data_IF_327232603554
#
_entry.id   IF_327232603554
#
_cell.length_a   1.000
_cell.length_b   1.000
_cell.length_c   1.000
_cell.angle_alpha   90.00
_cell.angle_beta   90.00
_cell.angle_gamma   90.00
#
_symmetry.space_group_name_H-M   'P 1'
#
loop_
_entity.id
_entity.type
_entity.pdbx_description
1 polymer ?
#
# COMPACT_ATOMS: atom_id res chain seq x y z
N UNK A 1 48.52 5.64 12.87
CA UNK A 1 46.99 5.77 13.65
C UNK A 1 45.85 4.68 12.91
N UNK A 2 45.87 3.47 13.39
CA UNK A 2 45.26 2.58 13.10
C UNK A 2 43.88 2.73 12.61
N UNK A 3 43.56 2.50 11.52
CA UNK A 3 42.10 3.21 11.03
C UNK A 3 41.80 1.43 11.48
N UNK A 4 40.19 1.57 11.97
CA UNK A 4 39.75 0.53 12.03
C UNK A 4 38.14 0.45 11.14
N UNK A 5 37.96 -0.67 10.99
CA UNK A 5 36.82 -1.02 9.97
C UNK A 5 35.78 -2.02 11.01
N UNK A 6 34.32 -1.21 10.38
CA UNK A 6 33.56 -2.33 11.23
C UNK A 6 32.41 -1.73 9.77
N UNK A 7 31.27 -3.10 9.92
CA UNK A 7 29.88 -3.24 8.94
C UNK A 7 29.14 -3.99 9.70
N UNK A 8 27.61 -2.64 9.33
CA UNK A 8 26.10 -3.50 9.86
C UNK A 8 25.54 -3.76 8.84
N UNK A 9 25.25 -4.99 8.78
CA UNK A 9 24.56 -5.49 7.46
C UNK A 9 23.14 -5.38 8.19
N UNK A 10 22.50 -4.95 7.61
CA UNK A 10 20.69 -4.54 7.85
C UNK A 10 19.99 -5.28 6.79
N UNK A 11 19.87 -6.60 6.51
CA UNK A 11 19.12 -7.28 5.65
C UNK A 11 17.04 -6.97 5.84
N UNK A 12 16.73 -5.51 5.09
CA UNK A 12 15.44 -5.90 5.05
C UNK A 12 14.58 -6.47 4.12
N UNK A 13 14.44 -8.05 4.51
CA UNK A 13 13.93 -8.77 3.66
C UNK A 13 12.44 -8.37 4.05
N UNK A 14 12.09 -7.80 3.01
CA UNK A 14 10.40 -8.37 2.87
C UNK A 14 10.52 -9.22 1.79
N UNK A 15 10.46 -10.76 2.61
CA UNK A 15 10.44 -12.09 2.19
C UNK A 15 9.82 -12.02 1.28
N UNK A 16 11.05 -12.22 0.07
CA UNK A 16 10.32 -12.89 -0.99
C UNK A 16 11.68 -14.41 -0.91
N UNK A 17 11.11 -15.32 -0.42
CA UNK A 17 10.17 -15.99 -1.47
C UNK A 17 9.06 -16.82 -1.00
N UNK A 18 7.80 -16.37 -1.13
CA UNK A 18 6.88 -17.52 -1.21
C UNK A 18 5.70 -17.32 -2.54
N UNK A 19 6.47 -17.75 -3.61
CA UNK A 19 5.37 -17.82 -4.45
C UNK A 19 6.47 -18.90 -5.19
N UNK A 20 6.68 -20.17 -4.82
CA UNK A 20 6.77 -22.07 -5.66
C UNK A 20 6.81 -22.53 -4.42
N UNK A 21 5.54 -22.98 -3.74
CA UNK A 21 5.44 -24.22 -3.59
C UNK A 21 3.87 -25.00 -2.95
N UNK A 22 3.56 -25.39 -4.20
CA UNK A 22 2.78 -26.76 -3.48
C UNK A 22 1.33 -26.69 -2.47
N UNK A 23 0.15 -27.21 -3.38
CA UNK A 23 -0.81 -27.53 -2.61
C UNK A 23 -0.88 -28.52 -1.64
N UNK A 24 -1.16 -28.71 -0.43
CA UNK A 24 -1.37 -29.57 0.81
C UNK A 24 -0.51 -29.37 1.52
N UNK A 25 -1.85 -29.26 2.80
CA UNK A 25 -1.47 -30.24 3.72
C UNK A 25 -1.59 -29.78 5.12
N UNK A 26 -3.37 -30.13 5.21
CA UNK A 26 -3.92 -29.79 6.61
C UNK A 26 -4.44 -28.73 7.65
N UNK A 27 -5.53 -28.75 6.73
CA UNK A 27 -7.08 -28.64 8.09
C UNK A 27 -6.71 -28.97 9.34
N UNK A 28 -6.42 -28.29 10.82
CA UNK A 28 -6.82 -27.97 11.80
C UNK A 28 -6.46 -26.71 12.60
N UNK A 29 -7.48 -25.90 12.30
CA UNK A 29 -8.52 -25.51 13.76
C UNK A 29 -9.59 -24.76 13.56
N UNK A 30 -10.76 -25.33 13.07
CA UNK A 30 -12.14 -24.50 13.27
C UNK A 30 -13.15 -25.26 14.89
N UNK A 31 -12.63 -24.73 15.42
CA UNK A 31 -13.95 -24.61 16.48
C UNK A 31 -13.16 -23.71 17.85
N UNK A 32 -13.79 -22.34 18.15
CA UNK A 32 -14.48 -22.46 18.92
C UNK A 32 -14.56 -20.55 19.42
N UNK A 33 -15.76 -20.27 19.41
CA UNK A 33 -16.51 -19.03 20.40
C UNK A 33 -16.93 -18.85 21.82
N UNK A 34 -15.77 -18.07 22.37
CA UNK A 34 -16.45 -17.79 23.62
C UNK A 34 -15.22 -17.27 24.47
N UNK A 35 -15.47 -15.36 23.96
CA UNK A 35 -15.33 -14.44 25.07
C UNK A 35 -14.37 -14.55 26.59
N UNK A 36 -13.45 -15.13 26.60
CA UNK A 36 -12.41 -15.33 27.59
C UNK A 36 -11.21 -15.46 26.95
N UNK A 37 -10.82 -16.04 26.18
CA UNK A 37 -9.47 -16.36 24.95
C UNK A 37 -8.94 -14.95 24.60
N UNK A 38 -9.31 -13.46 24.66
CA UNK A 38 -8.53 -12.51 24.07
C UNK A 38 -7.42 -12.53 24.73
N UNK A 39 -7.16 -12.25 25.86
CA UNK A 39 -5.83 -12.42 26.67
C UNK A 39 -5.04 -14.12 26.60
N UNK A 40 -5.43 -14.60 26.38
CA UNK A 40 -5.20 -16.17 25.94
C UNK A 40 -4.24 -16.20 24.41
N UNK A 41 -4.98 -15.83 23.52
CA UNK A 41 -4.24 -15.77 22.32
C UNK A 41 -3.20 -14.61 22.15
N UNK A 42 -3.59 -13.25 23.12
CA UNK A 42 -2.20 -12.35 22.94
C UNK A 42 -1.07 -12.84 23.21
N UNK A 43 -0.97 -13.74 24.41
CA UNK A 43 -0.29 -14.30 24.96
C UNK A 43 0.26 -15.33 24.37
N UNK A 44 -0.58 -16.64 23.43
CA UNK A 44 -0.08 -17.88 23.00
C UNK A 44 0.43 -16.86 21.20
N UNK A 45 0.09 -16.32 20.76
CA UNK A 45 1.03 -15.11 19.54
C UNK A 45 1.91 -14.47 19.89
N UNK A 46 1.99 -14.32 21.42
CA UNK A 46 3.15 -13.62 21.77
C UNK A 46 4.29 -14.94 22.16
N UNK A 47 4.30 -16.10 22.39
CA UNK A 47 4.63 -16.84 22.79
C UNK A 47 5.52 -17.78 21.23
N UNK A 48 4.08 -17.94 20.48
CA UNK A 48 4.60 -18.03 18.92
C UNK A 48 5.42 -17.22 18.31
N UNK A 49 5.10 -15.47 18.33
CA UNK A 49 5.94 -14.61 17.75
C UNK A 49 7.16 -14.46 18.86
N UNK A 50 7.88 -14.96 19.77
CA UNK A 50 8.84 -15.05 20.66
C UNK A 50 9.60 -16.13 19.88
N UNK A 51 8.74 -17.21 20.08
CA UNK A 51 9.53 -18.95 19.55
C UNK A 51 10.02 -18.69 17.89
N UNK A 52 9.01 -17.79 16.80
CA UNK A 52 9.22 -17.87 15.97
C UNK A 52 10.70 -16.92 15.58
N UNK A 53 10.47 -15.40 15.90
CA UNK A 53 11.67 -14.84 16.56
C UNK A 53 12.88 -15.13 16.86
N UNK A 54 12.69 -15.89 17.88
CA UNK A 54 13.77 -16.59 18.78
C UNK A 54 14.52 -17.74 17.29
N UNK A 55 13.72 -18.64 17.08
CA UNK A 55 14.32 -19.19 16.02
C UNK A 55 14.69 -18.81 14.80
N UNK A 56 14.25 -17.55 14.79
CA UNK A 56 14.78 -16.83 13.43
C UNK A 56 15.75 -15.95 13.76
N UNK A 57 16.03 -15.55 15.68
CA UNK A 57 17.40 -14.96 15.79
C UNK A 57 18.15 -15.43 15.96
N UNK A 58 18.53 -16.92 15.64
CA UNK A 58 19.90 -17.92 15.40
C UNK A 58 20.40 -17.65 14.21
N UNK A 59 19.90 -16.50 13.30
CA UNK A 59 20.62 -15.92 12.34
C UNK A 59 20.94 -14.65 11.92
N UNK A 60 20.22 -13.65 13.18
CA UNK A 60 20.35 -12.54 13.02
C UNK A 60 21.62 -12.87 13.99
N UNK A 61 22.88 -13.90 13.08
CA UNK A 61 24.71 -13.66 13.73
C UNK A 61 24.99 -11.79 13.28
N UNK A 62 25.47 -11.05 14.06
CA UNK A 62 26.44 -10.18 14.26
C UNK A 62 27.78 -10.57 13.99
N UNK A 63 27.87 -10.93 12.81
CA UNK A 63 29.53 -11.36 12.41
C UNK A 63 30.18 -10.26 12.26
N UNK A 64 30.73 -9.94 13.49
CA UNK A 64 32.10 -9.09 13.57
C UNK A 64 33.11 -9.33 12.98
N UNK A 65 33.43 -8.99 11.87
CA UNK A 65 34.36 -9.96 10.64
C UNK A 65 36.05 -10.04 10.91
N UNK A 66 36.46 -10.43 11.16
CA UNK A 66 37.64 -10.85 11.80
C UNK A 66 38.99 -9.73 10.44
N UNK A 67 40.01 -9.07 11.21
CA UNK A 67 40.94 -8.63 10.34
C UNK A 67 41.32 -9.79 9.22
N UNK A 68 41.66 -9.08 8.25
CA UNK A 68 42.12 -9.32 6.65
C UNK A 68 43.54 -9.50 6.82
N UNK A 69 44.43 -10.32 7.72
CA UNK A 69 46.10 -10.28 7.17
C UNK A 69 46.36 -10.63 5.84
N UNK A 70 46.72 -10.23 5.30
CA UNK A 70 47.39 -10.20 3.79
C UNK A 70 47.47 -11.64 3.20
N UNK A 71 46.68 -11.01 2.10
CA UNK A 71 47.22 -12.21 0.90
C UNK A 71 47.45 -11.52 -0.71
N UNK A 72 48.32 -11.72 -0.96
CA UNK A 72 48.80 -11.06 -2.26
C UNK A 72 48.57 -11.80 -3.60
N UNK A 73 48.07 -11.17 -4.47
CA UNK A 73 48.55 -11.37 -6.31
C UNK A 73 47.14 -12.53 -6.47
N UNK A 74 46.34 -12.45 -7.23
CA UNK A 74 46.52 -12.53 -8.62
C UNK A 74 44.82 -11.42 -9.77
N UNK A 75 45.34 -10.41 -10.56
CA UNK A 75 44.26 -9.81 -10.85
C UNK A 75 43.35 -11.15 -11.84
N UNK A 76 42.26 -11.12 -12.22
CA UNK A 76 41.81 -10.88 -13.56
C UNK A 76 40.23 -9.76 -13.69
N UNK A 77 41.11 -8.38 -14.20
CA UNK A 77 39.94 -7.16 -14.52
C UNK A 77 38.95 -7.87 -15.52
N UNK A 78 37.53 -7.65 -16.11
CA UNK A 78 36.50 -7.47 -16.92
C UNK A 78 36.13 -6.32 -16.63
N UNK A 79 36.32 -5.68 -17.18
CA UNK A 79 35.78 -3.77 -17.51
C UNK A 79 34.24 -3.99 -18.03
N UNK A 80 33.51 -3.32 -17.62
CA UNK A 80 32.33 -2.73 -18.54
C UNK A 80 32.16 -1.64 -18.01
N UNK A 81 32.50 -0.63 -18.65
CA UNK A 81 32.54 0.88 -17.92
C UNK A 81 31.35 1.53 -18.81
N UNK A 82 30.32 1.65 -17.27
CA UNK A 82 29.22 2.89 -17.52
C UNK A 82 30.13 3.87 -16.65
N UNK A 83 29.89 5.30 -16.92
CA UNK A 83 30.77 6.64 -16.37
C UNK A 83 29.75 6.76 -14.99
N UNK A 84 30.87 6.84 -14.44
CA UNK A 84 31.21 7.26 -12.79
C UNK A 84 30.32 8.39 -12.74
N UNK A 85 29.38 8.61 -11.96
CA UNK A 85 29.04 9.94 -12.06
C UNK A 85 29.64 10.61 -10.58
N UNK A 86 30.21 11.85 -10.97
CA UNK A 86 31.47 12.46 -10.38
C UNK A 86 30.52 12.92 -8.50
N UNK A 87 31.27 12.75 -7.93
CA UNK A 87 31.09 12.58 -6.41
C UNK A 87 30.26 14.05 -6.16
N UNK A 88 28.89 13.57 -5.78
CA UNK A 88 28.03 14.71 -4.60
C UNK A 88 28.65 15.17 -3.77
N UNK A 89 28.59 16.71 -3.23
CA UNK A 89 29.69 17.13 -1.95
C UNK A 89 29.66 15.91 -1.19
N UNK A 90 31.04 15.50 -0.62
CA UNK A 90 30.57 14.73 0.45
C UNK A 90 30.01 15.47 1.89
N UNK A 91 29.10 14.98 2.42
CA UNK A 91 28.49 16.04 3.78
C UNK A 91 29.26 15.34 4.69
N UNK A 92 29.68 16.83 5.06
CA UNK A 92 30.45 16.77 6.88
C UNK A 92 29.20 16.64 7.56
N UNK A 93 29.80 15.98 8.66
CA UNK A 93 28.50 16.22 10.34
C UNK A 93 29.15 15.50 11.35
N UNK A 94 28.57 16.13 12.71
CA UNK A 94 29.66 16.25 14.22
C UNK A 94 28.81 15.73 14.80
N UNK A 95 27.56 15.29 14.79
CA UNK A 95 26.66 14.61 15.74
C UNK A 95 25.62 13.45 15.08
N UNK A 96 25.01 12.56 15.83
CA UNK A 96 23.67 11.42 15.72
C UNK A 96 22.93 12.49 14.69
N UNK A 97 22.36 13.48 15.17
CA UNK A 97 20.83 13.89 14.57
C UNK A 97 21.82 14.71 12.92
N UNK A 98 22.69 15.20 12.68
CA UNK A 98 23.32 15.59 11.51
C UNK A 98 23.79 14.50 10.81
N UNK A 99 23.91 13.27 11.13
CA UNK A 99 24.27 11.95 10.55
C UNK A 99 23.15 11.55 9.72
N UNK A 100 21.49 11.72 11.01
CA UNK A 100 20.17 11.25 10.52
C UNK A 100 19.90 12.14 9.17
N UNK A 101 20.29 13.22 9.65
CA UNK A 101 20.03 14.10 8.41
C UNK A 101 20.52 14.14 6.77
N UNK A 102 21.46 13.58 7.49
CA UNK A 102 22.25 13.36 6.21
C UNK A 102 22.21 11.84 5.50
N UNK A 103 21.58 11.07 6.35
CA UNK A 103 21.59 9.45 6.05
C UNK A 103 20.12 10.04 5.26
N UNK A 104 19.21 10.18 5.76
CA UNK A 104 17.83 10.88 4.88
C UNK A 104 17.87 11.28 3.83
N UNK A 105 18.90 11.97 3.85
CA UNK A 105 18.70 13.18 1.79
C UNK A 105 19.50 11.89 1.16
N UNK A 106 20.44 10.98 1.83
CA UNK A 106 20.43 10.09 0.85
C UNK A 106 19.53 9.14 0.17
N UNK A 107 18.65 8.49 1.66
CA UNK A 107 17.35 7.52 1.01
C UNK A 107 15.77 8.32 0.40
N UNK A 108 15.72 9.41 0.65
CA UNK A 108 14.34 10.01 0.12
C UNK A 108 15.38 10.36 -1.22
N UNK A 109 16.40 10.54 -1.16
CA UNK A 109 16.72 10.67 -3.38
C UNK A 109 16.77 9.24 -3.77
N UNK A 110 16.21 8.30 -3.46
CA UNK A 110 16.57 6.80 -3.68
C UNK A 110 17.90 6.38 -3.95
N UNK A 111 19.00 7.30 -3.30
CA UNK A 111 20.48 6.76 -3.90
C UNK A 111 20.76 5.52 -3.20
N UNK A 112 21.28 4.69 -4.56
CA UNK A 112 21.99 3.30 -3.90
C UNK A 112 23.04 3.37 -3.31
N UNK A 113 23.74 4.52 -2.97
CA UNK A 113 25.54 4.67 -2.59
C UNK A 113 25.22 5.98 -1.69
N UNK A 114 26.13 6.37 -0.81
CA UNK A 114 26.34 6.95 0.26
C UNK A 114 27.98 7.22 0.71
N UNK A 115 27.57 8.29 0.90
CA UNK A 115 29.48 8.57 1.65
C UNK A 115 29.42 9.68 2.72
N UNK A 116 29.24 9.62 4.19
CA UNK A 116 29.34 10.41 4.96
C UNK A 116 30.98 11.33 5.62
N UNK A 117 30.94 12.03 6.02
CA UNK A 117 32.27 12.31 6.75
C UNK A 117 31.86 12.61 7.71
N UNK A 118 32.11 12.29 9.21
CA UNK A 118 32.27 12.29 10.75
C UNK A 118 33.41 12.67 11.27
N UNK A 119 33.11 14.20 12.00
CA UNK A 119 33.85 15.39 12.60
C UNK A 119 34.00 14.95 14.13
N UNK A 120 34.29 14.05 14.87
CA UNK A 120 33.67 13.87 16.39
C UNK A 120 34.39 12.66 16.85
N UNK A 121 34.02 12.58 18.21
CA UNK A 121 34.73 11.08 19.02
C UNK A 121 33.94 10.09 18.17
N UNK A 122 34.65 9.71 17.99
CA UNK A 122 34.39 8.10 17.35
C UNK A 122 34.37 6.72 18.80
N UNK A 123 34.24 7.02 19.81
CA UNK A 123 34.13 6.02 20.89
C UNK A 123 33.21 5.19 21.14
N UNK A 124 32.18 6.20 20.45
CA UNK A 124 30.74 5.17 20.13
C UNK A 124 30.10 5.15 18.64
N UNK A 125 30.96 5.01 17.95
CA UNK A 125 30.61 4.98 16.29
C UNK A 125 29.58 4.06 16.04
N UNK A 126 29.32 2.99 16.43
CA UNK A 126 28.95 1.89 16.29
C UNK A 126 26.78 2.38 16.56
N UNK A 127 27.07 2.78 17.55
CA UNK A 127 25.65 3.20 18.67
C UNK A 127 25.24 4.18 18.11
N UNK A 128 26.20 5.33 17.79
CA UNK A 128 26.12 6.43 16.58
C UNK A 128 25.21 6.68 15.47
N UNK A 129 25.95 5.36 14.45
CA UNK A 129 25.31 5.13 13.28
C UNK A 129 24.00 4.30 13.43
N UNK A 130 23.84 3.43 14.31
CA UNK A 130 22.59 2.83 14.72
C UNK A 130 21.47 3.13 14.69
N UNK A 131 21.92 4.65 16.13
CA UNK A 131 20.70 5.97 16.46
C UNK A 131 20.28 6.57 15.06
N UNK A 132 21.46 7.15 14.45
CA UNK A 132 21.11 7.69 13.03
C UNK A 132 20.31 7.10 11.74
N UNK A 133 20.84 5.63 11.30
CA UNK A 133 20.08 5.07 10.98
C UNK A 133 18.58 4.75 11.68
N UNK A 134 18.21 4.95 12.29
CA UNK A 134 16.72 4.42 13.02
C UNK A 134 15.85 5.54 13.05
N UNK A 135 16.35 6.83 13.32
CA UNK A 135 15.95 8.42 13.27
C UNK A 135 16.13 8.77 11.74
N UNK A 136 16.94 8.08 10.96
CA UNK A 136 16.31 8.40 9.16
C UNK A 136 15.32 8.00 8.85
N UNK A 137 15.46 6.17 8.69
CA UNK A 137 14.48 5.32 8.52
C UNK A 137 12.68 5.61 9.09
N UNK A 138 12.70 6.15 10.44
CA UNK A 138 11.51 6.69 10.98
C UNK A 138 10.71 7.84 10.27
N UNK A 139 11.59 8.39 9.29
CA UNK A 139 11.35 10.04 8.93
C UNK A 139 10.00 9.47 8.07
N UNK A 140 9.96 8.94 7.03
CA UNK A 140 9.25 8.62 6.31
C UNK A 140 8.99 7.43 5.65
N UNK A 141 8.16 6.84 6.32
CA UNK A 141 7.54 5.45 5.60
C UNK A 141 7.60 4.72 4.32
N UNK A 142 7.29 5.99 3.59
CA UNK A 142 7.24 5.71 1.98
C UNK A 142 8.47 5.13 1.39
N UNK A 143 9.48 5.97 2.30
CA UNK A 143 11.08 5.96 1.38
C UNK A 143 11.67 4.52 1.65
N UNK A 144 11.25 4.23 3.49
CA UNK A 144 11.60 3.11 3.79
C UNK A 144 10.86 1.67 3.42
N UNK A 145 9.78 2.02 2.81
CA UNK A 145 8.87 0.86 2.59
C UNK A 145 9.68 0.05 0.72
N UNK A 146 9.87 1.40 0.46
CA UNK A 146 10.65 1.03 -0.89
C UNK A 146 12.35 0.24 -0.89
N UNK A 147 12.57 0.06 0.53
CA UNK A 147 14.03 -0.38 0.40
C UNK A 147 14.18 -1.42 0.44
N UNK A 148 14.97 -2.25 -0.25
CA UNK A 148 15.02 -4.08 0.10
C UNK A 148 15.97 -4.67 0.11
N UNK A 149 17.16 -3.51 0.16
CA UNK A 149 18.26 -3.73 1.23
C UNK A 149 19.50 -3.22 1.43
N UNK A 150 19.83 -3.29 2.27
CA UNK A 150 20.68 -2.41 2.93
C UNK A 150 22.27 -2.63 3.87
N UNK A 151 23.11 -2.19 3.74
CA UNK A 151 24.28 -2.38 4.35
C UNK A 151 24.88 -0.83 4.81
N UNK A 152 25.62 -0.71 6.34
CA UNK A 152 26.35 0.41 6.23
C UNK A 152 27.63 -0.22 7.10
N UNK A 153 28.91 0.39 5.66
CA UNK A 153 30.27 0.56 5.73
C UNK A 153 30.62 1.59 6.28
N UNK A 154 31.70 1.70 7.93
CA UNK A 154 32.33 2.81 8.34
C UNK A 154 33.57 2.44 8.50
N UNK A 155 34.43 3.46 8.29
CA UNK A 155 36.17 3.65 8.43
C UNK A 155 36.43 4.36 9.43
N UNK A 156 36.70 4.63 10.90
CA UNK A 156 37.36 4.99 11.56
C UNK A 156 38.93 5.48 12.13
N UNK A 157 38.72 6.68 12.99
CA UNK A 157 40.26 7.05 13.15
C UNK A 157 39.42 7.57 14.64
N UNK A 158 40.44 8.15 16.11
CA UNK A 158 39.58 8.66 16.88
C UNK A 158 38.96 9.55 17.22
N UNK A 159 38.86 10.76 15.97
CA UNK A 159 38.43 11.75 15.80
C UNK A 159 37.70 11.76 15.03
N UNK A 160 37.44 11.28 13.62
CA UNK A 160 36.75 11.11 12.53
C UNK A 160 36.61 9.85 12.10
N UNK A 161 35.31 9.29 10.76
CA UNK A 161 34.91 8.34 10.46
C UNK A 161 34.37 8.69 8.82
N UNK A 162 34.78 7.79 8.20
CA UNK A 162 33.45 8.06 6.78
C UNK A 162 32.46 6.63 7.00
N UNK A 163 31.43 7.44 6.69
CA UNK A 163 30.26 6.47 6.70
C UNK A 163 30.00 6.09 5.36
N UNK A 164 30.07 4.93 4.94
CA UNK A 164 29.52 4.91 4.11
C UNK A 164 28.21 3.45 3.20
N UNK A 165 27.23 3.93 2.58
CA UNK A 165 25.99 3.07 2.80
C UNK A 165 25.72 2.68 1.06
N UNK A 166 25.59 1.20 1.01
CA UNK A 166 25.39 0.58 -0.10
C UNK A 166 23.44 0.01 0.50
N UNK A 167 22.77 0.82 -0.83
CA UNK A 167 21.22 0.46 -0.95
C UNK A 167 20.57 -0.16 -2.07
N UNK A 168 19.70 -1.50 -2.24
CA UNK A 168 18.68 -1.34 -3.33
C UNK A 168 17.36 -1.09 -2.64
N UNK A 169 16.65 -0.30 -3.60
CA UNK A 169 14.91 0.07 -3.71
C UNK A 169 14.46 -0.97 -4.42
N UNK A 170 13.29 -0.92 -4.33
CA UNK A 170 12.13 -1.19 -5.26
C UNK A 170 12.21 -0.13 -6.82
N UNK A 171 12.66 0.97 -6.68
CA UNK A 171 12.69 1.77 -7.91
C UNK A 171 14.16 2.37 -7.71
N UNK A 172 14.21 3.06 -9.13
CA UNK A 172 15.47 3.52 -9.44
C UNK A 172 15.34 4.87 -9.20
N UNK A 173 16.06 6.26 -8.76
CA UNK A 173 15.53 7.57 -8.87
C UNK A 173 14.82 8.53 -9.93
N UNK A 174 14.95 8.07 -10.82
CA UNK A 174 14.13 8.43 -12.03
C UNK A 174 12.92 7.74 -12.31
N UNK A 175 12.56 6.98 -11.64
CA UNK A 175 11.39 5.92 -11.69
C UNK A 175 10.67 6.82 -10.16
N UNK A 176 11.32 6.93 -9.57
CA UNK A 176 10.64 7.89 -7.62
C UNK A 176 10.52 9.73 -8.49
N UNK A 177 11.56 9.88 -9.08
CA UNK A 177 11.05 11.57 -9.36
C UNK A 177 9.71 11.07 -10.48
N UNK A 178 9.35 10.31 -11.56
CA UNK A 178 8.57 10.27 -12.53
C UNK A 178 7.34 9.99 -11.49
N UNK A 179 7.12 8.67 -10.33
CA UNK A 179 6.22 9.16 -9.51
C UNK A 179 5.63 10.58 -8.36
N UNK A 180 6.76 11.13 -8.49
CA UNK A 180 6.59 12.06 -7.76
C UNK A 180 5.74 13.04 -8.44
N UNK A 181 6.61 13.42 -9.71
CA UNK A 181 5.59 14.60 -10.98
C UNK A 181 4.49 14.12 -10.99
N UNK A 182 4.12 12.76 -11.45
CA UNK A 182 2.84 12.25 -11.61
C UNK A 182 1.72 12.55 -10.48
N UNK A 183 2.45 12.11 -9.08
CA UNK A 183 1.34 11.91 -8.16
C UNK A 183 1.36 13.64 -7.69
N UNK A 184 1.83 13.81 -8.09
CA UNK A 184 1.79 15.80 -7.92
C UNK A 184 0.26 16.62 -9.10
N UNK A 185 0.73 15.95 -10.07
CA UNK A 185 -0.57 16.60 -10.71
C UNK A 185 -1.61 15.95 -10.72
N UNK A 186 -1.62 14.24 -10.46
CA UNK A 186 -3.22 13.92 -10.24
C UNK A 186 -3.65 14.20 -8.73
N UNK A 187 -2.66 14.54 -7.63
CA UNK A 187 -3.36 14.70 -6.61
C UNK A 187 -4.32 16.12 -6.46
N UNK A 188 -2.81 17.20 -7.28
CA UNK A 188 -3.62 18.81 -7.76
C UNK A 188 -5.19 18.61 -8.70
N UNK A 189 -5.02 17.64 -9.27
CA UNK A 189 -6.80 17.41 -10.15
C UNK A 189 -8.08 16.47 -9.01
N UNK A 190 -7.25 15.65 -8.20
CA UNK A 190 -8.36 15.31 -7.38
C UNK A 190 -9.01 16.36 -6.68
N UNK A 191 -8.31 16.98 -6.23
CA UNK A 191 -8.65 18.40 -4.86
C UNK A 191 -9.53 19.60 -5.32
N UNK A 192 -9.62 19.81 -6.55
CA UNK A 192 -10.49 19.96 -7.63
C UNK A 192 -12.15 20.30 -7.11
N UNK A 193 -12.42 19.02 -7.24
CA UNK A 193 -13.56 18.39 -6.68
C UNK A 193 -13.55 17.63 -5.21
N UNK A 194 -12.67 16.86 -4.66
CA UNK A 194 -12.65 16.48 -3.19
C UNK A 194 -12.24 17.60 -2.86
N UNK A 195 -13.22 17.98 -1.42
CA UNK A 195 -13.42 19.31 -0.78
C UNK A 195 -13.18 18.66 0.86
N UNK A 196 -13.80 17.42 1.74
CA UNK A 196 -13.45 17.28 2.45
C UNK A 196 -12.29 15.86 2.90
N UNK A 197 -11.84 15.80 3.81
CA UNK A 197 -10.78 14.77 3.47
C UNK A 197 -11.41 13.17 3.65
N UNK A 198 -12.55 12.98 3.92
CA UNK A 198 -12.94 11.55 3.53
C UNK A 198 -13.16 11.14 1.93
N UNK A 199 -13.60 12.29 1.33
CA UNK A 199 -13.87 12.63 -0.33
C UNK A 199 -12.21 12.63 -1.07
N UNK A 200 -11.04 12.98 -0.21
CA UNK A 200 -9.56 13.34 -0.25
C UNK A 200 -9.57 11.36 -0.85
N UNK A 201 -9.61 11.05 0.50
CA UNK A 201 -9.21 9.54 1.21
C UNK A 201 -10.23 8.37 -0.01
N UNK A 202 -11.46 8.90 -0.33
CA UNK A 202 -12.00 8.11 -1.36
C UNK A 202 -11.52 7.78 -2.80
N UNK A 203 -11.08 9.43 -2.92
CA UNK A 203 -10.36 9.84 -5.00
C UNK A 203 -9.25 9.00 -5.00
N UNK A 204 -8.45 9.24 -3.90
CA UNK A 204 -6.91 8.45 -3.51
C UNK A 204 -7.90 6.89 -3.76
N UNK A 205 -8.41 5.95 -3.22
CA UNK A 205 -8.60 4.53 -3.14
C UNK A 205 -9.29 4.78 -4.82
N UNK A 206 -10.63 5.37 -5.28
CA UNK A 206 -10.92 5.23 -6.76
C UNK A 206 -9.62 5.44 -7.43
N UNK A 207 -9.09 6.25 -7.58
CA UNK A 207 -8.03 6.63 -8.37
C UNK A 207 -6.95 4.88 -8.70
N UNK A 208 -6.84 4.73 -7.60
CA UNK A 208 -5.50 3.46 -7.42
C UNK A 208 -6.48 2.80 -8.18
N UNK A 209 -7.33 2.11 -7.51
CA UNK A 209 -8.47 0.94 -7.91
C UNK A 209 -8.62 0.60 -9.45
N UNK A 210 -9.55 2.15 -10.04
CA UNK A 210 -10.51 2.22 -10.99
C UNK A 210 -8.79 2.42 -12.04
N UNK A 211 -7.84 1.93 -12.07
CA UNK A 211 -6.53 2.72 -12.59
C UNK A 211 -5.14 1.23 -12.98
N UNK A 212 -5.69 0.02 -11.90
CA UNK A 212 -4.47 -0.41 -11.33
C UNK A 212 -5.22 -2.00 -11.34
N UNK A 213 -4.54 -3.04 -11.78
CA UNK A 213 -5.10 -4.71 -11.66
C UNK A 213 -4.12 -4.76 -10.72
N UNK A 214 -4.32 -5.70 -10.00
CA UNK A 214 -3.37 -6.79 -9.06
C UNK A 214 -2.90 -7.67 -9.39
N UNK A 215 -1.46 -7.93 -9.95
CA UNK A 215 -0.63 -8.59 -10.61
C UNK A 215 0.88 -8.70 -10.25
N UNK A 216 1.38 -9.51 -10.48
CA UNK A 216 2.94 -9.63 -10.33
C UNK A 216 3.72 -9.76 -11.55
N UNK A 217 3.13 -9.86 -12.61
CA UNK A 217 3.50 -10.19 -13.63
C UNK A 217 4.01 -8.31 -14.49
N UNK A 218 4.74 -7.88 -13.98
CA UNK A 218 5.13 -6.18 -14.31
C UNK A 218 6.66 -6.26 -14.82
N UNK A 219 6.87 -5.35 -15.60
CA UNK A 219 8.15 -4.54 -15.55
C UNK A 219 8.96 -4.52 -14.66
N UNK A 220 9.10 -3.51 -14.35
CA UNK A 220 9.44 -3.04 -12.98
C UNK A 220 8.89 -4.01 -12.08
N UNK A 221 9.41 -3.63 -10.63
CA UNK A 221 9.11 -4.22 -9.35
C UNK A 221 7.68 -4.10 -9.45
N UNK A 222 6.83 -5.15 -8.95
CA UNK A 222 5.27 -5.37 -8.57
C UNK A 222 5.25 -4.41 -7.58
N UNK A 223 5.96 -4.59 -6.35
CA UNK A 223 5.92 -3.63 -5.34
C UNK A 223 6.36 -2.19 -4.89
N UNK A 224 6.68 -1.80 -6.10
CA UNK A 224 6.94 -0.12 -5.89
C UNK A 224 5.81 0.69 -6.58
N UNK A 225 5.49 1.75 -5.70
CA UNK A 225 4.83 2.87 -6.42
C UNK A 225 4.61 3.43 -7.95
N UNK A 226 6.16 2.99 -8.42
CA UNK A 226 5.88 3.29 -10.00
C UNK A 226 5.13 2.37 -10.60
N UNK A 227 5.52 1.22 -10.63
CA UNK A 227 4.86 -0.04 -11.26
C UNK A 227 3.39 0.30 -11.21
N UNK A 228 2.77 0.54 -10.01
CA UNK A 228 1.46 0.70 -9.98
C UNK A 228 0.41 2.13 -10.45
N UNK A 229 1.49 2.85 -10.44
CA UNK A 229 1.07 4.58 -11.35
C UNK A 229 1.73 4.23 -12.64
N UNK A 230 2.46 4.03 -13.47
CA UNK A 230 3.19 3.67 -14.69
C UNK A 230 2.87 2.36 -15.62
N UNK A 231 2.68 1.67 -15.12
CA UNK A 231 2.48 -0.13 -15.60
C UNK A 231 1.12 -0.47 -15.53
N UNK A 232 0.26 0.41 -14.42
CA UNK A 232 -0.80 -0.33 -14.05
C UNK A 232 -1.31 -1.73 -13.33
N UNK A 233 -0.29 -2.02 -12.68
CA UNK A 233 -0.20 -3.35 -12.37
C UNK A 233 0.75 -2.89 -11.02
N UNK A 234 0.40 -4.39 -10.43
CA UNK A 234 1.41 -4.26 -9.19
C UNK A 234 0.82 -5.41 -7.79
N UNK A 235 1.28 -5.09 -6.67
CA UNK A 235 0.93 -5.94 -5.39
C UNK A 235 0.44 -4.92 -4.03
N UNK A 236 0.22 -5.48 -3.29
CA UNK A 236 0.05 -4.96 -2.03
C UNK A 236 0.57 -3.66 -1.44
N UNK A 237 2.11 -4.05 -1.47
CA UNK A 237 3.16 -3.11 -1.12
C UNK A 237 3.01 -1.74 -2.27
N UNK A 238 3.04 -2.03 -3.33
CA UNK A 238 2.86 -0.86 -4.43
C UNK A 238 1.83 0.06 -4.38
N UNK A 239 0.61 -0.85 -3.94
CA UNK A 239 -0.76 0.04 -3.80
C UNK A 239 -0.69 0.78 -2.75
N UNK A 240 -0.42 -0.03 -1.28
CA UNK A 240 -0.12 0.88 -0.24
C UNK A 240 0.84 1.96 -0.44
N UNK A 241 2.19 2.14 -0.66
CA UNK A 241 3.02 3.20 -1.00
C UNK A 241 2.55 3.90 -1.80
N UNK A 242 1.87 4.01 -2.92
CA UNK A 242 1.16 4.75 -3.73
C UNK A 242 0.03 5.59 -3.12
N UNK A 243 -0.88 4.87 -2.41
CA UNK A 243 -1.71 5.11 -1.64
C UNK A 243 -0.88 6.77 -0.61
N UNK A 244 0.18 5.91 0.19
CA UNK A 244 0.67 6.67 1.32
C UNK A 244 1.04 8.10 0.56
N UNK A 245 2.05 8.00 -0.63
CA UNK A 245 2.45 9.28 -1.49
C UNK A 245 1.19 10.23 -0.99
N UNK A 246 0.16 9.48 -2.63
CA UNK A 246 -0.88 10.96 -2.96
C UNK A 246 -1.91 11.04 -1.68
N UNK A 247 -1.53 10.71 -0.46
CA UNK A 247 -2.68 10.99 0.70
C UNK A 247 -2.05 11.96 1.22
N UNK A 248 -0.25 11.73 1.45
CA UNK A 248 0.27 12.74 2.28
C UNK A 248 0.47 13.82 1.39
N UNK A 249 0.82 14.63 0.30
CA UNK A 249 0.46 15.47 -0.53
C UNK A 249 -0.95 16.08 -0.48
N UNK A 250 -1.82 15.05 -0.31
CA UNK A 250 -2.92 15.87 0.12
C UNK A 250 -3.58 16.30 1.47
N UNK A 251 -2.94 16.17 1.94
CA UNK A 251 -2.38 16.82 3.65
C UNK A 251 -2.80 15.76 4.71
N UNK A 252 -3.29 15.13 4.53
CA UNK A 252 -4.16 13.25 4.71
C UNK A 252 -2.22 13.02 5.86
N UNK A 253 -2.69 12.93 6.91
CA UNK A 253 -1.70 12.03 8.05
C UNK A 253 -1.97 10.82 8.22
N UNK A 254 -0.58 9.84 7.62
CA UNK A 254 -1.06 8.56 6.85
C UNK A 254 0.33 7.61 7.48
N UNK A 255 0.13 6.49 7.47
CA UNK A 255 0.90 5.38 8.17
C UNK A 255 1.00 4.71 7.65
N UNK A 256 2.42 3.75 6.70
CA UNK A 256 2.62 2.92 6.17
C UNK A 256 2.30 1.14 6.98
N UNK A 257 1.56 0.44 6.78
CA UNK A 257 1.16 -0.65 8.01
C UNK A 257 1.98 -2.16 7.00
N UNK A 258 2.96 -2.87 7.64
CA UNK A 258 2.98 -4.25 7.59
C UNK A 258 2.81 -5.24 8.31
N UNK A 259 2.21 -6.16 7.88
CA UNK A 259 1.42 -7.22 8.75
C UNK A 259 1.26 -9.03 7.70
N UNK A 260 0.17 -9.18 8.45
CA UNK A 260 -0.10 -10.73 7.51
C UNK A 260 -1.50 -10.57 6.80
N UNK A 261 -2.21 -11.39 6.01
CA UNK A 261 -3.47 -12.00 6.11
C UNK A 261 -2.79 -13.25 5.73
N UNK A 262 -3.64 -14.57 6.91
CA UNK A 262 -3.06 -15.63 7.51
C UNK A 262 -1.69 -15.76 7.41
N UNK A 263 -0.89 -16.66 6.38
CA UNK A 263 0.03 -16.80 6.42
C UNK A 263 0.93 -15.76 5.50
N UNK A 264 0.45 -14.87 4.86
CA UNK A 264 0.82 -14.14 3.47
C UNK A 264 1.10 -12.80 3.67
N UNK A 265 2.34 -12.44 3.62
CA UNK A 265 2.86 -10.86 3.82
C UNK A 265 2.36 -9.84 3.27
N UNK A 266 1.22 -8.69 3.96
CA UNK A 266 0.41 -8.20 3.48
C UNK A 266 0.91 -6.53 3.60
N UNK A 267 0.29 -5.18 3.09
CA UNK A 267 0.68 -3.99 3.17
C UNK A 267 -0.35 -3.48 2.88
N UNK A 268 -0.94 -2.28 3.91
CA UNK A 268 -1.56 -1.25 3.75
C UNK A 268 -1.39 -0.09 4.44
N UNK A 269 -2.72 0.76 4.66
CA UNK A 269 -2.60 1.71 4.96
C UNK A 269 -3.38 2.23 6.48
N UNK A 270 -2.77 3.06 7.03
CA UNK A 270 -3.40 4.09 8.42
C UNK A 270 -3.67 4.75 7.74
N UNK A 271 -5.11 6.00 8.18
CA UNK A 271 -4.84 7.36 7.51
C UNK A 271 -5.45 7.99 8.66
N UNK A 272 -5.50 9.42 9.03
CA UNK A 272 -5.97 10.20 10.02
C UNK A 272 -7.49 11.31 9.39
N UNK A 273 -8.66 11.00 10.23
CA UNK A 273 -9.46 12.21 9.66
C UNK A 273 -9.69 12.38 10.88
N UNK A 274 -10.12 14.10 10.99
CA UNK A 274 -10.88 13.98 12.16
C UNK A 274 -10.06 13.90 13.53
N UNK A 275 -8.89 13.71 13.74
CA UNK A 275 -7.80 13.19 14.88
C UNK A 275 -8.55 11.33 14.90
N UNK A 276 -8.80 11.05 13.85
CA UNK A 276 -9.42 9.97 14.31
C UNK A 276 -8.61 8.80 13.58
N UNK A 277 -7.97 7.58 13.82
CA UNK A 277 -7.20 7.18 12.72
C UNK A 277 -8.46 6.05 12.23
N UNK A 278 -8.05 5.97 10.99
CA UNK A 278 -8.65 4.67 10.17
C UNK A 278 -7.96 3.79 9.23
N UNK A 279 -8.52 2.35 9.34
CA UNK A 279 -7.10 1.26 8.05
C UNK A 279 -8.45 1.91 6.32
N UNK A 280 -7.23 1.78 5.67
CA UNK A 280 -7.27 1.95 4.19
C UNK A 280 -6.17 0.61 3.46
N UNK A 281 -7.23 -0.02 3.32
CA UNK A 281 -6.49 -1.47 2.14
C UNK A 281 -6.79 -1.13 0.41
N UNK A 282 -6.33 -0.39 0.07
CA UNK A 282 -6.90 -0.32 -1.60
C UNK A 282 -6.91 -1.35 -2.43
N UNK A 283 -5.86 -2.02 -1.78
CA UNK A 283 -5.57 -3.37 -2.57
C UNK A 283 -6.79 -4.37 -2.35
N UNK A 284 -7.58 -4.43 -1.26
CA UNK A 284 -8.96 -5.60 -0.82
C UNK A 284 -10.14 -4.60 -1.60
N UNK A 285 -10.08 -3.17 -1.78
CA UNK A 285 -11.09 -2.27 -2.57
C UNK A 285 -10.97 -2.89 -4.06
N UNK A 286 -9.65 -3.32 -4.53
CA UNK A 286 -9.73 -3.66 -5.59
C UNK A 286 -10.74 -5.13 -5.99
N UNK A 287 -11.22 -4.84 -7.01
CA UNK A 287 -12.29 -6.15 -7.12
C UNK A 287 -11.54 -7.04 -8.61
N UNK A 288 -11.44 -8.35 -7.35
CA UNK A 288 -11.07 -9.54 -8.65
C UNK A 288 -12.25 -10.63 -9.05
N UNK A 289 -12.27 -11.18 -10.10
CA UNK A 289 -11.18 -10.76 -11.31
C UNK A 289 -11.51 -8.77 -11.72
N UNK A 290 -10.58 -8.44 -11.75
CA UNK A 290 -9.97 -7.01 -12.45
C UNK A 290 -11.26 -6.58 -13.36
N UNK A 291 -12.10 -5.57 -12.78
CA UNK A 291 -13.46 -5.18 -13.76
C UNK A 291 -12.77 -3.68 -13.95
N UNK A 292 -12.74 -3.48 -15.09
CA UNK A 292 -12.30 -1.44 -15.50
C UNK A 292 -13.53 -0.64 -14.50
N UNK A 293 -12.61 -0.02 -14.11
CA UNK A 293 -13.22 1.11 -13.15
C UNK A 293 -14.41 0.77 -11.83
N UNK A 294 -14.24 -0.52 -11.92
CA UNK A 294 -14.93 -0.81 -10.66
C UNK A 294 -14.43 -0.75 -9.28
N UNK A 295 -14.70 -0.34 -8.46
CA UNK A 295 -14.74 0.08 -7.08
C UNK A 295 -15.16 -0.38 -5.96
N UNK A 296 -14.52 -1.24 -4.79
CA UNK A 296 -15.16 -1.57 -3.69
C UNK A 296 -14.88 -0.52 -2.42
N UNK A 297 -15.73 -0.70 -1.52
CA UNK A 297 -15.15 -0.21 -0.08
C UNK A 297 -15.19 -1.00 1.25
N UNK A 298 -15.13 -2.25 1.26
CA UNK A 298 -15.41 -3.08 2.42
C UNK A 298 -14.41 -2.97 3.51
N UNK A 299 -12.87 -2.07 2.78
CA UNK A 299 -11.87 -2.15 3.40
C UNK A 299 -11.16 -0.19 3.83
N UNK A 300 -12.45 0.41 3.55
CA UNK A 300 -12.40 1.72 2.97
C UNK A 300 -12.40 2.39 4.43
N UNK A 301 -12.03 2.96 5.15
CA UNK A 301 -11.69 3.99 6.65
C UNK A 301 -12.43 2.71 7.71
N UNK A 302 -11.77 1.54 7.52
CA UNK A 302 -12.37 0.87 9.24
C UNK A 302 -11.82 0.79 9.85
N UNK A 303 -12.34 0.11 11.00
CA UNK A 303 -11.48 0.51 12.48
C UNK A 303 -10.55 -1.25 12.20
N UNK A 304 -9.93 -1.31 14.08
CA UNK A 304 -8.80 -2.21 14.37
C UNK A 304 -9.93 -3.06 14.20
N UNK A 305 -10.99 -3.40 14.32
CA UNK A 305 -11.62 -4.55 15.54
C UNK A 305 -11.94 -5.31 13.74
N UNK A 306 -12.97 -4.33 12.92
CA UNK A 306 -13.08 -4.59 11.16
C UNK A 306 -11.95 -5.68 10.51
N UNK A 307 -10.68 -4.68 10.53
CA UNK A 307 -9.45 -4.97 10.02
C UNK A 307 -8.65 -6.30 10.27
N UNK A 308 -9.20 -6.63 12.00
CA UNK A 308 -8.35 -7.83 12.85
C UNK A 308 -9.18 -9.47 11.94
N UNK A 309 -9.84 -9.08 11.74
CA UNK A 309 -10.56 -10.59 11.24
C UNK A 309 -10.62 -10.83 10.31
N UNK A 310 -9.70 -10.73 9.81
CA UNK A 310 -8.51 -11.43 8.56
C UNK A 310 -6.84 -11.08 8.65
N UNK A 311 -6.56 -9.76 9.15
CA UNK A 311 -5.48 -9.19 8.97
C UNK A 311 -5.12 -9.31 10.45
N UNK A 312 -3.62 -9.07 10.34
CA UNK A 312 -2.83 -9.29 11.57
C UNK A 312 -1.94 -7.98 11.44
N UNK A 313 -1.35 -7.50 12.55
CA UNK A 313 -0.08 -6.56 12.69
C UNK A 313 -0.26 -6.25 14.19
N UNK A 314 1.49 -6.08 14.63
CA UNK A 314 2.10 -5.72 15.71
C UNK A 314 1.23 -4.37 15.93
N UNK A 315 0.07 -4.35 17.05
CA UNK A 315 -1.02 -2.99 17.10
C UNK A 315 -0.07 -2.30 17.93
N UNK A 316 1.46 -2.45 18.90
CA UNK A 316 1.56 -1.51 19.29
C UNK A 316 2.72 -0.12 18.95
N UNK A 317 2.52 -0.61 18.03
CA UNK A 317 3.94 0.18 16.89
C UNK A 317 3.13 1.19 16.40
N UNK A 318 1.62 0.84 16.06
CA UNK A 318 0.70 1.63 14.97
C UNK A 318 -0.48 2.22 16.10
N UNK A 319 -0.91 3.67 16.08
CA UNK A 319 -2.21 4.32 16.76
C UNK A 319 -3.78 3.30 15.97
N UNK A 320 -4.37 3.44 17.46
CA UNK A 320 -5.67 2.53 17.45
C UNK A 320 -6.16 3.17 16.63
N UNK A 321 -6.91 2.61 15.48
CA UNK A 321 -7.88 2.63 14.74
C UNK A 321 -9.35 2.45 15.60
N UNK A 322 -10.29 3.06 16.01
CA UNK A 322 -11.36 2.29 17.13
C UNK A 322 -12.64 3.10 16.56
N UNK A 323 -12.62 4.07 15.63
CA UNK A 323 -14.02 4.96 15.30
C UNK A 323 -14.53 4.29 14.27
N UNK A 324 -16.13 4.45 14.33
CA UNK A 324 -16.77 3.74 13.47
C UNK A 324 -17.63 4.55 12.33
N UNK A 325 -17.02 5.67 12.31
CA UNK A 325 -18.30 7.15 11.37
C UNK A 325 -18.22 6.85 10.40
N UNK A 326 -17.04 6.10 9.55
CA UNK A 326 -17.15 5.59 8.19
C UNK A 326 -17.55 4.28 8.30
N UNK A 327 -18.25 3.60 8.64
CA UNK A 327 -18.89 2.06 8.68
C UNK A 327 -19.83 1.91 7.35
N UNK A 328 -20.84 2.56 7.14
CA UNK A 328 -21.97 2.96 6.09
C UNK A 328 -20.91 2.86 4.54
N UNK A 329 -19.80 3.02 4.31
CA UNK A 329 -19.00 2.64 3.28
C UNK A 329 -19.03 1.19 3.13
N UNK A 330 -18.60 -0.01 4.10
CA UNK A 330 -18.34 -1.14 3.96
C UNK A 330 -19.71 -2.10 3.24
N UNK A 331 -20.74 -1.60 3.43
CA UNK A 331 -21.89 -2.26 2.41
C UNK A 331 -21.83 -1.97 0.92
N UNK A 332 -21.23 -1.04 0.94
CA UNK A 332 -21.40 -0.78 -0.66
C UNK A 332 -20.65 -1.99 -1.77
N UNK A 333 -21.03 -2.09 -2.82
CA UNK A 333 -21.24 -2.70 -3.89
C UNK A 333 -21.48 -1.94 -5.10
N UNK A 334 -20.67 -2.17 -6.42
CA UNK A 334 -21.14 -1.74 -7.47
C UNK A 334 -21.37 0.16 -7.70
N UNK A 335 -20.33 0.85 -7.29
CA UNK A 335 -21.35 2.21 -7.02
C UNK A 335 -20.97 2.96 -7.99
N UNK A 336 -21.53 3.69 -8.84
CA UNK A 336 -21.97 4.51 -9.48
C UNK A 336 -22.04 5.68 -8.97
N UNK A 337 -21.40 7.02 -9.41
CA UNK A 337 -21.47 8.06 -8.51
C UNK A 337 -22.05 9.21 -9.59
N UNK A 338 -22.70 10.19 -9.13
CA UNK A 338 -23.02 11.27 -9.48
C UNK A 338 -23.07 12.38 -8.75
N UNK A 339 -22.05 13.50 -9.45
CA UNK A 339 -22.02 14.66 -8.05
C UNK A 339 -21.82 14.06 -6.82
N UNK A 340 -22.29 14.37 -6.13
CA UNK A 340 -22.26 14.33 -4.31
C UNK A 340 -23.34 12.89 -4.11
N UNK A 341 -23.47 12.50 -5.12
CA UNK A 341 -24.31 10.88 -4.51
C UNK A 341 -23.80 9.80 -5.12
N UNK A 342 -23.68 9.02 -4.38
CA UNK A 342 -23.01 7.34 -4.80
C UNK A 342 -24.27 5.90 -4.53
N UNK A 343 -24.55 6.04 -5.89
CA UNK A 343 -25.57 4.62 -6.03
C UNK A 343 -25.15 3.64 -6.04
N UNK A 344 -25.42 2.43 -5.15
CA UNK A 344 -24.89 1.21 -5.34
C UNK A 344 -25.25 0.20 -4.83
N UNK A 345 -24.99 -0.98 -4.69
CA UNK A 345 -25.46 -2.40 -4.35
C UNK A 345 -25.65 -2.45 -2.82
N UNK A 346 -26.45 -2.61 -2.15
CA UNK A 346 -26.37 -2.51 -0.65
C UNK A 346 -26.56 -4.14 -0.22
N UNK A 347 -24.85 -4.05 0.03
CA UNK A 347 -24.74 -5.90 0.05
C UNK A 347 -25.68 -6.70 1.74
N UNK A 348 -25.56 -5.49 2.36
CA UNK A 348 -26.21 -5.82 3.93
C UNK A 348 -27.80 -6.00 3.80
N UNK A 349 -28.58 -5.47 2.75
CA UNK A 349 -29.96 -5.53 2.48
C UNK A 349 -30.30 -6.26 1.23
N UNK A 350 -29.62 -7.67 0.42
CA UNK A 350 -29.77 -8.55 -0.21
C UNK A 350 -29.27 -7.46 -1.64
N UNK A 351 -28.67 -6.51 -1.68
CA UNK A 351 -28.12 -5.96 -2.71
C UNK A 351 -29.06 -4.93 -3.48
N UNK A 352 -30.05 -4.74 -2.44
CA UNK A 352 -30.91 -3.77 -3.13
C UNK A 352 -30.65 -2.53 -3.94
N UNK A 353 -31.08 -1.52 -4.28
CA UNK A 353 -30.33 -0.33 -4.80
C UNK A 353 -30.90 0.79 -3.49
N UNK A 354 -29.75 1.49 -3.55
CA UNK A 354 -29.40 2.23 -2.53
C UNK A 354 -28.66 3.56 -3.19
N UNK A 355 -29.26 5.09 -2.15
CA UNK A 355 -27.79 5.86 -2.70
C UNK A 355 -27.41 6.38 -1.39
N UNK A 356 -26.08 7.12 -0.95
CA UNK A 356 -25.62 7.57 -0.23
C UNK A 356 -25.46 9.13 -0.73
N UNK A 357 -25.42 10.17 0.15
CA UNK A 357 -25.18 11.59 0.08
C UNK A 357 -23.74 11.30 1.08
N UNK A 358 -22.69 11.44 -0.03
CA UNK A 358 -21.30 11.36 0.20
C UNK A 358 -21.12 12.54 1.28
N UNK A 359 -21.44 13.69 1.13
CA UNK A 359 -21.33 14.92 2.14
C UNK A 359 -21.66 14.60 3.79
N UNK A 360 -22.92 13.95 4.12
CA UNK A 360 -23.24 13.48 5.00
C UNK A 360 -23.72 12.27 5.78
N UNK A 361 -23.00 11.56 4.80
CA UNK A 361 -22.83 10.16 5.20
C UNK A 361 -24.30 9.60 5.00
N UNK A 362 -25.57 9.94 4.87
CA UNK A 362 -26.83 9.39 5.02
C UNK A 362 -27.26 8.59 4.07
N UNK A 363 -27.37 7.12 3.77
CA UNK A 363 -28.24 6.30 2.88
C UNK A 363 -29.78 6.44 2.61
N UNK A 364 -30.23 6.16 1.71
CA UNK A 364 -31.76 6.00 1.67
C UNK A 364 -31.28 4.78 0.44
N UNK A 365 -32.74 3.76 0.15
CA UNK A 365 -33.21 2.92 -0.46
C UNK A 365 -33.86 3.32 -1.40
N UNK A 366 -33.41 3.17 -2.70
CA UNK A 366 -34.13 3.93 -3.77
C UNK A 366 -34.58 2.93 -4.84
N UNK A 367 -34.82 1.46 -4.51
CA UNK A 367 -35.80 0.78 -5.27
C UNK A 367 -35.66 -1.02 -4.51
N UNK A 368 -36.70 -1.36 -4.52
CA UNK A 368 -36.44 -2.70 -3.96
C UNK A 368 -35.84 -3.98 -4.77
N UNK A 369 -35.31 -3.31 -5.63
CA UNK A 369 -35.04 -4.26 -6.79
C UNK A 369 -33.37 -4.56 -6.81
N UNK A 370 -32.58 -5.79 -6.98
CA UNK A 370 -31.73 -6.23 -6.46
C UNK A 370 -30.88 -5.93 -7.56
N UNK A 371 -29.89 -4.54 -7.71
CA UNK A 371 -29.33 -4.09 -8.87
C UNK A 371 -27.68 -4.10 -8.69
N UNK A 372 -26.98 -4.98 -9.44
CA UNK A 372 -25.55 -5.16 -9.52
C UNK A 372 -25.00 -4.34 -11.09
N UNK A 373 -23.88 -3.99 -11.37
CA UNK A 373 -23.25 -3.21 -11.99
C UNK A 373 -23.95 -2.35 -12.55
N UNK A 374 -23.58 -1.37 -11.39
CA UNK A 374 -24.48 -0.06 -11.94
C UNK A 374 -23.74 1.30 -12.51
N UNK A 375 -24.64 1.72 -13.83
CA UNK A 375 -23.51 2.65 -14.09
C UNK A 375 -24.66 4.36 -14.58
N UNK A 376 -24.33 5.02 -14.21
CA UNK A 376 -24.90 5.91 -14.61
C UNK A 376 -24.73 6.82 -15.94
N UNK A 377 -25.60 7.07 -17.29
CA UNK A 377 -25.92 7.99 -17.95
C UNK A 377 -27.10 8.21 -18.66
N UNK A 378 -27.27 9.39 -19.04
CA UNK A 378 -28.34 10.04 -19.68
C UNK A 378 -29.12 10.27 -18.95
N UNK A 379 -28.79 10.83 -17.62
CA UNK A 379 -29.79 10.87 -16.39
C UNK A 379 -31.00 9.56 -16.03
N UNK A 380 -30.18 8.01 -16.32
CA UNK A 380 -30.72 7.12 -15.60
C UNK A 380 -29.58 6.25 -15.36
N UNK A 381 -30.06 5.49 -14.05
CA UNK A 381 -29.09 4.33 -13.67
C UNK A 381 -29.40 3.33 -14.44
N UNK A 382 -27.99 2.38 -15.19
CA UNK A 382 -28.89 1.02 -15.86
C UNK A 382 -27.91 0.65 -15.24
N UNK A 383 -28.31 -1.06 -14.67
CA UNK A 383 -27.89 -2.19 -13.99
C UNK A 383 -28.79 -3.43 -14.18
N UNK A 384 -27.52 -4.36 -13.94
CA UNK A 384 -28.33 -5.71 -13.91
C UNK A 384 -29.18 -6.38 -12.87
N UNK A 385 -30.74 -6.55 -13.10
CA UNK A 385 -31.55 -6.68 -12.35
C UNK A 385 -31.76 -8.03 -11.80
N UNK A 386 -31.22 -8.20 -10.50
CA UNK A 386 -31.03 -9.70 -10.37
C UNK A 386 -32.20 -10.40 -9.23
N UNK A 387 -33.41 -9.18 -9.21
CA UNK A 387 -35.26 -9.62 -9.53
C UNK A 387 -35.65 -10.19 -10.51
N UNK A 388 -35.19 -10.17 -11.14
CA UNK A 388 -35.36 -10.19 -12.49
C UNK A 388 -35.18 -11.12 -13.40
N UNK A 389 -33.60 -11.98 -12.98
CA UNK A 389 -32.93 -12.67 -13.51
C UNK A 389 -31.84 -12.03 -14.55
N UNK A 390 -31.25 -10.83 -14.02
CA UNK A 390 -30.07 -10.53 -14.32
C UNK A 390 -30.47 -9.95 -15.42
N UNK A 391 -31.43 -9.06 -15.95
CA UNK A 391 -32.14 -8.31 -17.26
C UNK A 391 -31.10 -7.19 -16.94
N UNK A 392 -31.26 -6.51 -18.03
CA UNK A 392 -30.80 -5.30 -18.27
C UNK A 392 -31.47 -4.27 -17.84
N UNK A 393 -31.65 -3.33 -17.20
CA UNK A 393 -32.77 -2.39 -16.53
C UNK A 393 -32.25 -1.01 -15.99
N UNK A 394 -32.89 -0.27 -16.45
CA UNK A 394 -33.01 1.16 -15.78
C UNK A 394 -33.91 2.15 -14.93
N UNK A 395 -33.37 2.83 -13.91
CA UNK A 395 -34.09 3.24 -13.15
C UNK A 395 -33.85 4.69 -13.25
N UNK A 396 -35.03 5.81 -12.78
CA UNK A 396 -34.03 7.19 -12.42
C UNK A 396 -33.69 7.68 -11.24
N UNK A 397 -32.74 8.27 -11.16
CA UNK A 397 -32.18 8.61 -9.52
C UNK A 397 -33.03 8.70 -8.73
N UNK A 398 -34.15 8.93 -8.69
CA UNK A 398 -35.32 9.42 -8.09
C UNK A 398 -36.11 8.05 -7.34
N UNK A 399 -36.00 6.94 -8.06
CA UNK A 399 -36.46 5.48 -8.60
C UNK A 399 -38.01 5.55 -9.06
N UNK A 400 -37.88 6.38 -9.87
CA UNK A 400 -39.07 6.47 -10.39
C UNK A 400 -38.55 5.72 -12.18
N UNK A 401 -39.84 5.06 -12.73
CA UNK A 401 -39.37 4.55 -13.80
C UNK A 401 -38.41 3.77 -14.31
N UNK A 402 -38.67 2.97 -12.83
CA UNK A 402 -38.12 1.31 -13.36
C UNK A 402 -38.49 0.76 -14.56
N UNK A 403 -37.66 0.14 -15.87
CA UNK A 403 -38.18 -0.67 -17.22
C UNK A 403 -36.44 -1.35 -17.12
N UNK A 404 -37.61 -2.89 -17.64
CA UNK A 404 -36.65 -3.57 -18.37
C UNK A 404 -35.97 -3.53 -20.26
N UNK A 405 -34.96 -3.38 -20.42
CA UNK A 405 -34.38 -3.09 -21.60
C UNK A 405 -34.43 -4.55 -22.24
N UNK A 406 -33.71 -5.13 -22.22
CA UNK A 406 -33.62 -6.80 -21.91
C UNK A 406 -33.79 -8.04 -21.35
N UNK A 407 -34.07 -8.91 -21.77
CA UNK A 407 -34.40 -10.37 -21.18
C UNK A 407 -33.17 -10.87 -21.06
N UNK A 408 -32.40 -11.19 -21.37
CA UNK A 408 -31.22 -11.95 -21.33
C UNK A 408 -30.41 -11.20 -19.90
N UNK A 409 -29.86 -12.50 -18.91
CA UNK A 409 -28.66 -11.98 -18.37
C UNK A 409 -27.53 -11.28 -18.62
N UNK A 410 -27.42 -10.33 -17.64
CA UNK A 410 -26.77 -8.96 -18.37
C UNK A 410 -25.55 -9.31 -17.15
N UNK A 411 -24.41 -8.88 -17.51
CA UNK A 411 -23.04 -8.35 -16.54
C UNK A 411 -22.24 -7.27 -16.89
N UNK A 412 -20.90 -6.55 -16.43
CA UNK A 412 -19.90 -6.28 -16.70
C UNK A 412 -20.84 -4.66 -17.53
N UNK A 413 -21.77 -4.10 -16.96
CA UNK A 413 -22.06 -3.03 -17.65
C UNK A 413 -20.95 -1.78 -17.48
N UNK A 414 -20.72 -1.01 -18.48
CA UNK A 414 -20.11 0.29 -18.87
C UNK A 414 -20.24 1.26 -19.87
N UNK A 415 -20.09 2.84 -19.70
CA UNK A 415 -20.49 3.35 -20.33
C UNK A 415 -19.01 3.89 -21.38
N UNK A 416 -19.28 4.15 -22.77
CA UNK A 416 -18.01 4.57 -23.26
C UNK A 416 -18.75 4.98 -24.63
N UNK A 417 -17.91 6.34 -25.20
CA UNK A 417 -18.75 7.55 -26.40
C UNK A 417 -19.76 7.16 -26.67
N UNK A 418 -20.74 7.83 -25.51
CA UNK A 418 -22.54 7.51 -26.05
C UNK A 418 -23.26 6.39 -25.96
N UNK A 419 -21.97 4.94 -25.95
CA UNK A 419 -22.59 4.04 -25.74
C UNK A 419 -23.15 3.09 -24.32
N UNK A 420 -23.93 2.28 -24.10
CA UNK A 420 -23.92 1.34 -23.01
C UNK A 420 -23.37 0.13 -23.46
N UNK A 421 -22.44 -0.60 -22.76
CA UNK A 421 -22.04 -1.66 -23.27
C UNK A 421 -22.45 -2.75 -22.50
N UNK A 422 -22.72 -3.99 -22.45
CA UNK A 422 -22.97 -5.17 -21.36
C UNK A 422 -22.57 -6.32 -21.68
N UNK A 423 -22.08 -7.18 -21.23
CA UNK A 423 -21.76 -8.52 -21.44
C UNK A 423 -23.25 -9.63 -21.27
N UNK A 424 -23.53 -10.55 -22.38
CA UNK A 424 -24.30 -11.36 -22.06
C UNK A 424 -23.54 -12.63 -22.24
N UNK A 425 -24.06 -13.77 -23.40
CA UNK A 425 -23.60 -14.66 -23.73
C UNK A 425 -22.06 -14.06 -24.24
N UNK A 426 -22.29 -12.62 -25.25
CA UNK A 426 -21.36 -12.02 -25.91
C UNK A 426 -21.53 -10.45 -25.39
N UNK A 427 -20.74 -9.45 -25.78
CA UNK A 427 -20.07 -8.41 -25.76
C UNK A 427 -21.36 -7.72 -26.80
N UNK A 428 -22.29 -7.13 -26.19
CA UNK A 428 -23.45 -6.21 -26.71
C UNK A 428 -23.35 -4.58 -26.06
N UNK A 429 -23.91 -3.71 -26.97
CA UNK A 429 -23.61 -2.35 -26.93
C UNK A 429 -25.57 -2.24 -26.92
N UNK A 430 -25.83 -0.95 -26.65
CA UNK A 430 -27.13 0.45 -26.76
C UNK A 430 -26.25 1.37 -27.17
N UNK A 431 -27.14 2.39 -27.74
CA UNK A 431 -27.10 3.38 -28.00
C UNK A 431 -27.86 4.62 -27.03
N UNK A 432 -27.14 4.90 -26.42
CA UNK A 432 -27.44 6.37 -24.84
C UNK A 432 -28.73 6.96 -25.65
#
# INVERSE_FOLDING_TARGET
MWKKLAIILIIVIFIDPIYTAGKATVQQVMTWANNDEIQTMLLATKDKIVDVTAQFSDDASIETATPIEDRKDEAELVATTAPALKPEAKLVVTNAKELADAMYAYYSSFSPTFEIQYKGSTQRIEQLVEEAYDSAIKRDDYVYGHISKHSIRYEYGKKQATIYGEQSYLMTPEQAAYVEMNVQEIVASLSKSAKTDVEKVKAVNDYIVSNTAYTDSTKASPHSAYTVLAEHGGVCQGYALLAHSMLQKLGIETQYIIGYVGQEGHAWNLVKLDSQWYHLDTTWNDPVPDRKGAVRYQYFLVDDRTMARDHTWIAADYPKATSTIYSYYHDIDFPAQVDQQLFYSNVSDDNKLYVLDISTGKSKRISSSRAQYIVYADGWLYYSNYSHGAYLSKIRPDGSGEQVLNREETKDLFVKGGYLYFMTDELKKMAL
#
